data_IF_424091668615
#
_entry.id   IF_424091668615
#
_cell.length_a   1.000
_cell.length_b   1.000
_cell.length_c   1.000
_cell.angle_alpha   90.00
_cell.angle_beta   90.00
_cell.angle_gamma   90.00
#
_symmetry.space_group_name_H-M   'P 1'
#
loop_
_entity.id
_entity.type
_entity.pdbx_description
1 polymer ?
#
# COMPACT_ATOMS: atom_id res chain seq x y z
N UNK A 1 3.54 20.88 -13.04
CA UNK A 1 3.15 19.30 -13.55
C UNK A 1 4.00 18.25 -12.36
N UNK A 2 3.54 17.55 -11.83
CA UNK A 2 4.47 16.59 -11.14
C UNK A 2 5.09 15.47 -12.27
N UNK A 3 6.57 15.98 -11.40
CA UNK A 3 7.98 14.73 -12.03
C UNK A 3 7.51 13.78 -11.61
N UNK A 4 7.66 12.48 -13.14
CA UNK A 4 7.16 11.41 -12.71
C UNK A 4 8.06 10.46 -11.93
N UNK A 5 9.17 10.16 -11.33
CA UNK A 5 9.54 9.76 -10.28
C UNK A 5 8.42 9.80 -8.89
N UNK A 6 8.46 11.27 -8.72
CA UNK A 6 7.07 10.85 -7.70
C UNK A 6 6.26 10.36 -7.64
N UNK A 7 5.59 10.23 -8.72
CA UNK A 7 4.68 8.80 -8.79
C UNK A 7 4.57 7.52 -8.21
N UNK A 8 6.15 6.75 -7.67
CA UNK A 8 6.84 5.93 -7.63
C UNK A 8 6.63 5.99 -6.15
N UNK A 9 6.46 6.87 -5.16
CA UNK A 9 6.05 7.03 -3.97
C UNK A 9 4.72 7.51 -3.27
N UNK A 10 3.73 7.34 -4.52
CA UNK A 10 2.64 7.38 -3.77
C UNK A 10 2.30 5.46 -3.36
N UNK A 11 2.79 4.58 -4.38
CA UNK A 11 2.89 3.16 -3.91
C UNK A 11 4.05 2.78 -2.97
N UNK A 12 5.17 3.25 -2.42
CA UNK A 12 6.15 3.52 -2.21
C UNK A 12 6.79 3.66 -0.84
N UNK A 13 5.75 4.57 -0.13
CA UNK A 13 6.00 5.34 1.01
C UNK A 13 4.61 3.99 1.84
N UNK A 14 3.60 3.65 1.97
CA UNK A 14 3.13 2.55 2.63
C UNK A 14 4.11 1.02 2.87
N UNK A 15 4.89 1.34 1.35
CA UNK A 15 6.03 0.40 2.18
C UNK A 15 6.91 0.41 2.87
N UNK A 16 7.66 1.52 2.84
CA UNK A 16 8.75 1.77 3.67
C UNK A 16 7.75 1.86 5.13
N UNK A 17 6.52 2.43 5.35
CA UNK A 17 5.87 1.78 6.79
C UNK A 17 6.05 0.52 7.24
N UNK A 18 5.45 -0.32 6.25
CA UNK A 18 5.79 -1.80 6.27
C UNK A 18 7.56 -2.45 6.94
N UNK A 19 8.04 -2.07 6.14
CA UNK A 19 9.67 -2.10 6.76
C UNK A 19 10.36 -1.38 7.80
N UNK A 20 9.91 -0.70 8.11
CA UNK A 20 9.90 0.62 9.28
C UNK A 20 9.55 -0.39 10.17
N UNK A 21 8.29 -0.67 10.50
CA UNK A 21 7.34 -0.90 11.27
C UNK A 21 7.90 -2.45 11.52
N UNK A 22 8.00 -3.22 10.64
CA UNK A 22 8.09 -4.65 10.57
C UNK A 22 9.60 -5.33 11.10
N UNK A 23 10.47 -4.53 10.76
CA UNK A 23 11.64 -4.53 10.33
C UNK A 23 12.98 -3.89 11.26
N UNK A 24 12.61 -2.50 11.18
CA UNK A 24 13.52 -1.53 11.56
C UNK A 24 13.30 -1.37 12.98
N UNK A 25 12.47 -0.96 13.38
CA UNK A 25 12.01 -0.30 14.74
C UNK A 25 11.23 -1.35 16.38
N UNK A 26 10.81 -2.38 14.85
CA UNK A 26 10.12 -3.76 16.07
C UNK A 26 11.04 -4.43 17.03
N UNK A 27 12.88 -4.43 16.73
CA UNK A 27 13.62 -5.27 17.89
C UNK A 27 13.68 -4.07 18.95
N UNK A 28 13.39 -2.71 18.68
CA UNK A 28 13.67 -1.66 19.81
C UNK A 28 12.70 -0.81 20.12
N UNK A 29 11.89 -1.07 19.57
CA UNK A 29 10.19 -0.20 20.54
C UNK A 29 9.20 -1.48 20.78
N UNK A 30 8.90 -0.94 21.97
CA UNK A 30 7.48 -2.14 22.28
C UNK A 30 6.33 -2.03 21.62
N UNK A 31 6.40 -2.86 21.43
CA UNK A 31 4.91 -3.66 20.20
C UNK A 31 4.04 -3.02 20.50
N UNK A 32 3.33 -2.20 21.88
CA UNK A 32 2.14 -1.60 22.22
C UNK A 32 2.30 0.08 21.98
N UNK A 33 3.69 0.43 20.91
CA UNK A 33 3.93 1.60 21.64
C UNK A 33 2.68 2.35 19.77
N UNK A 34 2.61 3.44 20.21
CA UNK A 34 1.48 4.29 19.35
C UNK A 34 2.57 4.51 18.13
N UNK A 35 3.53 4.70 18.43
CA UNK A 35 4.51 4.60 17.29
C UNK A 35 4.52 4.07 15.54
N UNK A 36 3.95 2.63 16.03
CA UNK A 36 3.92 2.24 15.19
C UNK A 36 2.75 2.76 13.79
N UNK A 37 1.54 2.91 14.53
CA UNK A 37 0.44 3.47 13.68
C UNK A 37 0.88 5.48 13.52
N UNK A 38 1.57 5.68 14.25
CA UNK A 38 1.87 6.71 13.42
C UNK A 38 2.46 7.10 12.76
N UNK A 39 3.94 6.18 11.91
CA UNK A 39 4.31 5.84 10.77
C UNK A 39 3.39 5.80 9.83
N UNK A 40 2.57 4.93 10.28
CA UNK A 40 1.61 3.99 9.22
C UNK A 40 0.58 5.78 8.84
N UNK A 41 0.39 6.27 9.33
CA UNK A 41 -1.00 6.97 9.39
C UNK A 41 -0.26 8.34 8.85
N UNK A 42 1.36 8.96 9.20
CA UNK A 42 2.05 9.63 8.34
C UNK A 42 2.48 9.09 6.66
N UNK A 43 2.52 7.88 6.77
CA UNK A 43 2.89 7.62 5.58
C UNK A 43 2.52 7.47 4.52
N UNK A 44 0.65 7.29 4.51
CA UNK A 44 -0.43 6.94 4.18
C UNK A 44 -1.00 8.20 3.73
N UNK A 45 -0.58 9.22 4.81
CA UNK A 45 -1.20 10.90 4.63
C UNK A 45 -0.34 11.61 3.77
N UNK A 46 0.86 11.12 3.63
CA UNK A 46 1.77 11.41 2.48
C UNK A 46 1.65 10.72 1.19
N UNK A 47 1.00 9.82 1.14
CA UNK A 47 0.72 9.15 -0.19
C UNK A 47 -0.46 9.74 -0.53
N UNK A 48 -1.35 9.91 0.48
CA UNK A 48 -2.74 10.73 -0.35
C UNK A 48 -2.61 12.41 -0.82
N UNK A 49 -1.52 12.28 -0.09
CA UNK A 49 -0.78 13.96 -0.80
C UNK A 49 -0.61 13.98 -1.72
N UNK A 50 0.60 12.93 -2.05
CA UNK A 50 0.87 13.29 -3.76
C UNK A 50 -0.13 12.40 -5.04
N UNK A 51 -0.96 11.55 -4.09
CA UNK A 51 -2.03 10.99 -5.26
C UNK A 51 -2.86 12.17 -5.47
N UNK A 52 -3.51 13.21 -4.62
CA UNK A 52 -4.41 14.60 -4.96
C UNK A 52 -3.57 15.21 -5.62
N UNK A 53 -2.25 15.73 -6.13
CA UNK A 53 -1.63 16.20 -6.34
C UNK A 53 -0.65 15.55 -7.74
N UNK A 54 -1.03 13.78 -8.00
CA UNK A 54 -1.24 13.50 -9.19
C UNK A 54 -2.19 14.01 -9.92
N UNK A 55 -3.50 13.73 -9.57
CA UNK A 55 -4.74 13.42 -9.79
C UNK A 55 -4.88 15.06 -10.64
N UNK A 56 -4.68 15.96 -9.84
CA UNK A 56 -4.40 17.23 -10.67
C UNK A 56 -3.41 17.36 -11.80
N UNK A 57 -2.08 16.86 -11.60
CA UNK A 57 -1.48 17.08 -12.83
C UNK A 57 -1.57 16.18 -13.82
N UNK A 58 -2.71 14.86 -13.83
CA UNK A 58 -3.34 14.03 -14.87
C UNK A 58 -4.15 15.12 -15.39
N UNK A 59 -5.00 15.61 -14.92
CA UNK A 59 -5.98 16.65 -15.03
C UNK A 59 -5.90 17.98 -16.11
N UNK A 60 -4.59 18.28 -15.63
CA UNK A 60 -3.96 19.25 -16.37
C UNK A 60 -3.14 19.18 -17.55
N UNK A 61 -2.88 17.53 -17.82
CA UNK A 61 -1.95 17.48 -19.07
C UNK A 61 -2.96 17.30 -19.90
N UNK A 62 -2.17 17.26 -21.45
CA UNK A 62 -2.75 17.45 -22.64
C UNK A 62 -3.59 16.08 -23.08
N UNK A 63 -3.20 15.21 -22.62
CA UNK A 63 -3.72 13.15 -23.14
C UNK A 63 -4.65 13.13 -21.63
N UNK A 64 -4.52 13.92 -20.59
CA UNK A 64 -5.04 13.43 -19.46
C UNK A 64 -3.82 12.10 -18.78
N UNK A 65 -2.97 12.14 -18.92
CA UNK A 65 -1.87 10.89 -18.86
C UNK A 65 -0.77 11.84 -18.32
N UNK A 66 0.40 11.04 -17.12
CA UNK A 66 1.44 11.09 -16.76
C UNK A 66 2.40 10.15 -17.45
N UNK A 67 3.10 10.33 -18.18
CA UNK A 67 3.98 9.13 -18.81
C UNK A 67 5.21 8.50 -17.50
N UNK A 68 5.16 7.35 -17.09
CA UNK A 68 6.38 6.68 -16.06
C UNK A 68 7.08 6.06 -17.00
N UNK A 69 8.40 6.13 -17.22
CA UNK A 69 9.09 5.17 -17.63
C UNK A 69 8.95 4.02 -17.50
N UNK A 70 8.82 2.92 -18.19
CA UNK A 70 9.04 1.34 -17.94
C UNK A 70 10.62 1.03 -16.83
N UNK A 71 10.38 0.41 -16.07
CA UNK A 71 11.80 -0.67 -15.77
C UNK A 71 12.04 -1.72 -15.86
N UNK A 72 12.95 -2.04 -17.01
CA UNK A 72 13.03 -3.56 -17.51
C UNK A 72 13.62 -4.49 -16.60
N UNK A 73 12.15 -5.46 -16.02
CA UNK A 73 12.65 -6.62 -15.26
C UNK A 73 13.01 -7.96 -15.55
N UNK A 74 12.79 -8.03 -16.56
CA UNK A 74 13.69 -9.98 -16.67
C UNK A 74 13.59 -9.61 -18.46
N UNK A 75 14.45 -10.85 -18.99
CA UNK A 75 14.37 -10.90 -20.85
C UNK A 75 14.51 -12.32 -20.51
N UNK A 76 13.49 -12.66 -21.62
CA UNK A 76 13.45 -14.47 -21.75
C UNK A 76 13.30 -14.91 -23.04
N UNK A 77 14.80 -14.70 -23.51
CA UNK A 77 14.51 -14.56 -25.39
C UNK A 77 13.76 -13.64 -25.50
N UNK A 78 12.90 -13.90 -26.35
CA UNK A 78 12.18 -12.51 -26.94
C UNK A 78 11.04 -12.00 -26.45
N UNK A 79 10.92 -12.58 -24.91
CA UNK A 79 9.65 -12.27 -24.07
C UNK A 79 10.76 -11.38 -23.03
N UNK A 80 10.08 -9.68 -23.21
CA UNK A 80 11.12 -8.65 -22.19
C UNK A 80 9.50 -8.32 -20.99
N UNK A 81 9.77 -8.44 -19.80
CA UNK A 81 8.99 -8.21 -18.65
C UNK A 81 9.14 -6.79 -18.39
N UNK A 82 8.78 -5.52 -17.83
CA UNK A 82 9.03 -4.53 -17.44
C UNK A 82 7.85 -4.24 -16.08
N UNK A 83 8.66 -3.48 -15.18
CA UNK A 83 7.40 -2.95 -14.48
C UNK A 83 7.44 -1.59 -14.56
N UNK A 84 6.31 -1.25 -14.98
CA UNK A 84 5.87 -0.09 -15.27
C UNK A 84 4.98 0.65 -14.29
N UNK A 85 4.52 1.81 -14.53
CA UNK A 85 3.36 2.46 -13.36
C UNK A 85 2.16 3.12 -14.21
N UNK A 86 0.88 3.11 -14.25
CA UNK A 86 0.27 3.72 -15.22
C UNK A 86 -0.40 4.36 -14.63
N UNK A 87 -0.37 6.27 -15.12
CA UNK A 87 -1.01 7.35 -14.25
C UNK A 87 -1.84 8.07 -15.40
N UNK A 88 -3.09 7.71 -15.67
CA UNK A 88 -3.80 8.48 -16.37
C UNK A 88 -5.14 8.86 -15.67
N UNK A 89 -5.90 9.46 -15.44
CA UNK A 89 -7.15 9.21 -15.23
C UNK A 89 -7.82 8.60 -14.38
N UNK A 90 -7.63 7.64 -14.67
CA UNK A 90 -8.76 5.83 -13.52
C UNK A 90 -7.51 5.71 -12.48
N UNK A 91 -6.42 5.94 -13.06
CA UNK A 91 -5.72 5.02 -12.27
C UNK A 91 -5.35 6.41 -10.60
N UNK A 92 -5.28 7.38 -11.51
CA UNK A 92 -5.59 8.64 -10.73
C UNK A 92 -6.46 8.51 -9.52
N UNK A 93 -7.69 8.70 -10.13
CA UNK A 93 -8.86 8.59 -9.32
C UNK A 93 -8.78 7.32 -8.18
N UNK A 94 -8.64 6.69 -8.73
CA UNK A 94 -8.17 5.04 -8.39
C UNK A 94 -7.47 5.19 -6.90
N UNK A 95 -5.51 5.84 -7.15
CA UNK A 95 -4.91 6.21 -5.85
C UNK A 95 -5.05 7.01 -5.03
N UNK A 96 -6.35 7.66 -5.25
CA UNK A 96 -6.84 8.79 -4.68
C UNK A 96 -7.93 8.20 -3.64
N UNK A 97 -8.79 6.91 -3.97
CA UNK A 97 -9.69 6.44 -3.39
C UNK A 97 -8.82 6.30 -2.41
N UNK A 98 -8.05 4.76 -2.79
CA UNK A 98 -7.50 3.74 -1.99
C UNK A 98 -6.93 5.01 -0.72
N UNK A 99 -5.95 5.95 -0.62
CA UNK A 99 -4.93 6.51 -0.21
C UNK A 99 -6.21 7.04 0.87
N UNK A 100 -7.04 7.50 0.43
CA UNK A 100 -8.08 8.10 1.46
C UNK A 100 -8.87 6.93 2.51
N UNK A 101 -9.38 6.26 1.49
CA UNK A 101 -9.93 4.96 2.36
C UNK A 101 -8.99 4.49 3.79
N UNK A 102 -7.78 4.29 3.28
CA UNK A 102 -6.80 4.10 4.06
C UNK A 102 -6.44 4.55 4.80
N UNK A 103 -6.14 5.96 4.65
CA UNK A 103 -5.46 7.02 6.05
C UNK A 103 -7.09 7.10 6.70
N UNK A 104 -8.31 7.03 6.95
CA UNK A 104 -9.64 6.94 7.11
C UNK A 104 -9.53 5.96 7.93
N UNK A 105 -9.44 4.55 7.66
CA UNK A 105 -9.22 3.37 8.81
C UNK A 105 -8.23 3.20 9.58
N UNK A 106 -6.65 3.63 8.88
CA UNK A 106 -5.97 4.01 10.28
C UNK A 106 -6.07 5.32 11.42
N UNK A 107 -6.70 6.03 10.80
CA UNK A 107 -7.63 7.17 11.77
C UNK A 107 -7.98 6.35 12.81
N UNK A 108 -9.19 5.80 12.43
CA UNK A 108 -10.60 5.04 13.23
C UNK A 108 -9.37 3.75 14.20
N UNK A 109 -8.41 3.25 13.37
CA UNK A 109 -8.17 2.39 14.39
C UNK A 109 -6.72 2.45 15.82
N UNK A 110 -6.83 3.76 15.60
CA UNK A 110 -6.26 4.47 16.99
C UNK A 110 -6.90 4.00 17.92
N UNK A 111 -8.52 4.28 17.57
CA UNK A 111 -9.00 4.01 18.73
C UNK A 111 -9.80 2.43 19.30
N UNK A 112 -10.30 1.82 17.62
CA UNK A 112 -10.53 0.77 17.61
C UNK A 112 -9.38 -0.23 18.34
N UNK A 113 -8.19 -0.42 18.37
CA UNK A 113 -7.11 -1.06 18.57
C UNK A 113 -6.51 -0.51 20.03
N UNK A 114 -7.10 -0.16 20.74
CA UNK A 114 -6.94 0.77 22.20
C UNK A 114 -7.27 -0.68 23.37
N UNK A 115 -6.61 -1.32 23.11
CA UNK A 115 -6.18 -2.21 24.53
C UNK A 115 -5.77 -3.53 23.82
N UNK A 116 -5.38 -3.81 22.43
CA UNK A 116 -4.77 -5.02 22.23
C UNK A 116 -3.93 -4.84 21.65
N UNK A 117 -2.78 -4.94 22.86
CA UNK A 117 -1.54 -4.88 23.27
C UNK A 117 -0.71 -5.68 22.35
N UNK A 118 -0.98 -7.02 22.32
CA UNK A 118 -0.16 -7.79 22.10
C UNK A 118 0.17 -7.63 20.23
N UNK A 119 -1.04 -7.31 19.69
CA UNK A 119 -1.18 -7.49 18.31
C UNK A 119 -1.10 -5.87 17.85
N UNK A 120 -0.76 -4.60 18.59
CA UNK A 120 -1.04 -3.34 17.58
C UNK A 120 0.06 -3.43 16.89
N UNK A 121 1.63 -3.45 16.90
CA UNK A 121 2.33 -3.26 15.87
C UNK A 121 2.16 -4.35 14.63
N UNK A 122 1.63 -5.27 14.78
CA UNK A 122 1.62 -6.12 13.39
C UNK A 122 -0.19 -5.68 12.82
N UNK A 123 -0.69 -5.12 13.61
CA UNK A 123 -1.91 -4.49 12.77
C UNK A 123 -1.81 -3.44 11.85
N UNK A 124 -0.46 -2.45 12.50
CA UNK A 124 -0.38 -1.59 11.15
C UNK A 124 0.80 -1.95 10.62
N UNK A 125 1.64 -2.98 10.72
CA UNK A 125 2.46 -3.51 9.78
C UNK A 125 1.44 -3.99 8.31
N UNK A 126 0.81 -4.93 8.92
CA UNK A 126 0.07 -5.34 7.67
C UNK A 126 -0.77 -4.49 7.10
N UNK A 127 -1.60 -3.59 7.85
CA UNK A 127 -2.10 -2.69 6.89
C UNK A 127 -1.22 -1.74 6.55
N UNK A 128 -0.26 -1.56 6.38
CA UNK A 128 0.74 -0.58 5.60
C UNK A 128 1.11 -1.51 4.12
N UNK A 129 1.39 -2.81 4.24
CA UNK A 129 0.95 -3.75 3.22
C UNK A 129 0.18 -3.54 2.45
N UNK A 130 -1.35 -3.96 2.90
CA UNK A 130 -1.94 -4.00 2.37
C UNK A 130 -2.50 -2.90 1.60
N UNK A 131 -2.21 -1.54 1.86
CA UNK A 131 -1.97 -0.45 1.17
C UNK A 131 -1.09 -0.29 0.14
N UNK A 132 0.29 -0.65 0.27
CA UNK A 132 0.94 -1.31 -0.58
C UNK A 132 0.39 -2.12 -1.80
N UNK A 133 -0.33 -2.71 -1.71
CA UNK A 133 -0.76 -3.99 -2.33
C UNK A 133 -1.86 -3.07 -3.25
N UNK A 134 -3.13 -2.80 -2.82
CA UNK A 134 -3.80 -2.30 -3.13
C UNK A 134 -3.32 -0.65 -4.16
N UNK A 135 -2.89 -0.14 -3.66
CA UNK A 135 -1.88 0.98 -5.28
C UNK A 135 -1.13 0.48 -5.87
N UNK A 136 -0.55 -0.55 -5.76
CA UNK A 136 0.32 -1.82 -6.63
C UNK A 136 -0.85 -2.28 -7.86
N UNK A 137 -1.93 -2.94 -7.74
CA UNK A 137 -3.08 -3.67 -8.30
C UNK A 137 -3.58 -2.12 -9.28
N UNK A 138 -3.93 -1.26 -8.58
CA UNK A 138 -4.04 0.33 -9.28
C UNK A 138 -3.50 1.13 -10.13
N UNK A 139 -2.05 0.98 -9.96
CA UNK A 139 -1.18 1.66 -10.64
C UNK A 139 -0.22 0.48 -11.91
N UNK A 140 -0.46 -0.76 -11.59
CA UNK A 140 0.04 -1.50 -12.00
C UNK A 140 -0.08 -1.60 -13.92
N UNK A 141 0.84 -1.35 -14.67
CA UNK A 141 1.32 -1.02 -16.08
C UNK A 141 0.72 -2.65 -17.29
N UNK A 142 1.04 -3.59 -16.29
CA UNK A 142 0.69 -5.28 -16.77
C UNK A 142 0.40 -6.12 -16.50
N UNK A 143 -0.34 -7.06 -16.54
CA UNK A 143 -0.85 -7.78 -16.46
C UNK A 143 -0.41 -8.77 -15.25
N UNK A 144 0.92 -9.53 -15.74
CA UNK A 144 1.84 -9.81 -14.38
C UNK A 144 2.46 -8.97 -13.48
N UNK A 145 1.86 -7.54 -13.26
CA UNK A 145 2.70 -6.56 -11.93
C UNK A 145 1.11 -7.18 -11.50
N UNK A 146 0.28 -6.64 -12.14
CA UNK A 146 -1.50 -6.72 -11.73
C UNK A 146 -1.37 -7.99 -10.86
N UNK A 147 -0.93 -9.16 -11.36
CA UNK A 147 -1.69 -10.31 -11.02
C UNK A 147 -0.34 -10.64 -9.55
N UNK A 148 1.01 -10.15 -9.57
CA UNK A 148 1.55 -9.65 -8.09
C UNK A 148 1.24 -9.30 -7.08
N UNK A 149 0.76 -8.07 -7.35
CA UNK A 149 -0.03 -7.24 -6.45
C UNK A 149 -1.18 -7.74 -5.73
N UNK A 150 -2.33 -8.23 -6.93
CA UNK A 150 -3.13 -9.03 -6.57
C UNK A 150 -3.34 -10.08 -5.67
N UNK A 151 -2.37 -11.37 -5.42
CA UNK A 151 -1.78 -11.99 -4.76
C UNK A 151 -1.22 -11.34 -3.34
N UNK A 152 -0.43 -10.48 -3.43
CA UNK A 152 -0.61 -9.55 -2.06
C UNK A 152 -1.35 -9.29 -1.36
N UNK A 153 -2.71 -9.05 -2.54
CA UNK A 153 -3.57 -8.23 -1.51
C UNK A 153 -4.39 -9.86 -0.95
N UNK A 154 -4.54 -10.84 -1.45
CA UNK A 154 -4.92 -11.78 -1.09
C UNK A 154 -3.91 -12.40 0.13
N UNK A 155 -2.31 -12.45 0.40
CA UNK A 155 -2.11 -12.64 1.58
C UNK A 155 -2.01 -12.19 2.59
N UNK A 156 -2.10 -10.82 2.37
CA UNK A 156 -3.14 -9.74 3.53
C UNK A 156 -4.43 -9.75 3.32
N UNK A 157 -4.78 -10.04 3.36
CA UNK A 157 -6.39 -10.20 3.35
C UNK A 157 -6.44 -11.29 4.42
N UNK A 158 -5.54 -12.81 4.26
CA UNK A 158 -5.33 -13.97 5.00
C UNK A 158 -4.46 -13.25 6.47
N UNK A 159 -3.91 -12.48 6.21
CA UNK A 159 -2.73 -12.05 7.57
C UNK A 159 -3.74 -11.46 8.61
N UNK A 160 -4.53 -10.42 8.14
CA UNK A 160 -5.71 -9.25 8.61
C UNK A 160 -6.96 -10.33 9.09
N UNK A 161 -7.18 -11.37 8.45
CA UNK A 161 -8.60 -12.29 9.01
C UNK A 161 -8.43 -13.21 9.87
N UNK A 162 -7.25 -13.52 9.57
CA UNK A 162 -6.44 -14.36 11.55
C UNK A 162 -5.70 -13.72 11.95
N UNK A 163 -6.02 -12.44 12.01
CA UNK A 163 -5.29 -11.24 12.64
C UNK A 163 -5.06 -11.79 14.18
N UNK A 164 -6.43 -12.71 14.97
CA UNK A 164 -6.51 -13.06 15.91
C UNK A 164 -6.54 -14.85 16.08
N UNK A 165 -5.28 -15.37 15.96
CA UNK A 165 -5.39 -16.71 15.18
C UNK A 165 -5.35 -17.58 16.10
N UNK A 166 -5.74 -17.14 18.03
CA UNK A 166 -5.74 -17.79 18.68
C UNK A 166 -7.02 -17.97 18.96
N UNK A 167 -8.37 -17.62 18.17
CA UNK A 167 -9.66 -17.71 17.98
C UNK A 167 -9.33 -18.51 16.79
N UNK A 168 -10.16 -20.12 16.91
CA UNK A 168 -10.66 -21.00 16.30
C UNK A 168 -11.26 -20.26 15.04
N UNK A 169 -12.65 -19.55 15.47
CA UNK A 169 -13.09 -19.10 14.29
C UNK A 169 -12.41 -17.81 13.11
N UNK A 170 -11.53 -17.07 13.66
CA UNK A 170 -11.06 -16.45 13.21
C UNK A 170 -10.00 -17.74 12.00
N UNK A 171 -9.05 -18.43 12.64
CA UNK A 171 -8.02 -18.96 12.19
C UNK A 171 -9.03 -20.03 10.99
N UNK A 172 -10.30 -20.29 11.08
CA UNK A 172 -10.88 -20.97 9.91
C UNK A 172 -11.23 -20.01 9.06
N UNK A 173 -11.65 -19.37 8.94
CA UNK A 173 -12.40 -17.87 8.02
C UNK A 173 -11.23 -17.32 7.33
N UNK A 174 -9.92 -17.48 7.90
CA UNK A 174 -8.95 -17.22 6.93
C UNK A 174 -7.92 -17.67 6.16
N UNK A 175 -8.32 -19.12 6.32
CA UNK A 175 -8.22 -20.22 5.28
C UNK A 175 -9.58 -20.66 4.45
N UNK A 176 -10.39 -20.16 4.41
CA UNK A 176 -11.93 -19.84 3.71
C UNK A 176 -11.82 -19.26 2.66
#
# INVERSE_FOLDING_TARGET
>A
MMPYQLIWLIMLLPLFSFIINGLLIRPFVNRKSKVYGYITILSIAASAVFSIWALFSVMSAANHEIIVPDVSWMVIGNFNFHLGLIMDQLSAVMAVVVTIVSLMVQIYSLGYMHGDEAGYYRYYTYMSLFTFAMLGVALADSLLFTFIFWENVGLCSYLLIGFWFHKKSAADAAKK
#
